data_IF_380491209208
#
_entry.id   IF_380491209208
#
_cell.length_a   1.000
_cell.length_b   1.000
_cell.length_c   1.000
_cell.angle_alpha   90.00
_cell.angle_beta   90.00
_cell.angle_gamma   90.00
#
_symmetry.space_group_name_H-M   'P 1'
#
loop_
_entity.id
_entity.type
_entity.pdbx_description
1 polymer ?
#
# COMPACT_ATOMS: atom_id res chain seq x y z
N UNK A 1 -25.33 11.88 1.60
CA UNK A 1 -24.05 11.20 2.62
C UNK A 1 -23.71 12.22 2.83
N UNK A 2 -22.76 12.29 4.20
CA UNK A 2 -22.09 13.53 4.34
C UNK A 2 -21.17 13.65 3.54
N UNK A 3 -21.48 15.44 3.01
CA UNK A 3 -20.53 16.24 1.91
C UNK A 3 -18.86 15.71 2.58
N UNK A 4 -18.95 14.96 3.92
CA UNK A 4 -17.03 15.41 4.28
C UNK A 4 -16.90 14.23 3.64
N UNK A 5 -17.35 12.62 3.86
CA UNK A 5 -17.11 11.52 2.92
C UNK A 5 -16.65 11.42 1.85
N UNK A 6 -17.72 12.51 0.44
CA UNK A 6 -17.91 12.44 -0.70
C UNK A 6 -16.33 13.24 -1.08
N UNK A 7 -15.44 14.52 -0.19
CA UNK A 7 -15.10 15.19 -0.44
C UNK A 7 -13.52 14.13 -0.14
N UNK A 8 -13.82 13.46 0.90
CA UNK A 8 -12.88 12.36 1.43
C UNK A 8 -12.72 11.29 0.17
N UNK A 9 -13.23 10.87 -0.20
CA UNK A 9 -13.60 9.73 -1.52
C UNK A 9 -13.01 10.38 -2.79
N UNK A 10 -13.00 11.62 -3.01
CA UNK A 10 -12.46 12.77 -4.28
C UNK A 10 -10.97 13.17 -3.94
N UNK A 11 -10.62 13.86 -2.85
CA UNK A 11 -9.54 13.49 -2.70
C UNK A 11 -8.31 12.60 -2.65
N UNK A 12 -9.29 11.21 -2.76
CA UNK A 12 -8.04 9.82 -2.25
C UNK A 12 -8.29 9.04 -3.45
N UNK A 13 -9.24 9.37 -4.85
CA UNK A 13 -9.54 8.83 -5.93
C UNK A 13 -8.28 9.84 -6.77
N UNK A 14 -8.41 11.65 -6.39
CA UNK A 14 -7.65 12.39 -7.03
C UNK A 14 -6.14 12.03 -6.95
N UNK A 15 -5.94 11.55 -6.14
CA UNK A 15 -4.49 11.12 -5.10
C UNK A 15 -3.76 10.19 -6.36
N UNK A 16 -4.78 9.61 -6.21
CA UNK A 16 -4.69 7.61 -6.99
C UNK A 16 -4.22 8.00 -8.31
N UNK A 17 -5.23 8.75 -8.80
CA UNK A 17 -5.27 8.40 -10.78
C UNK A 17 -3.85 9.58 -11.21
N UNK A 18 -3.76 10.98 -10.22
CA UNK A 18 -2.30 11.66 -10.36
C UNK A 18 -1.02 10.68 -10.58
N UNK A 19 -1.00 9.81 -9.37
CA UNK A 19 -0.15 8.90 -9.14
C UNK A 19 0.02 7.78 -9.47
N UNK A 20 -1.10 7.81 -10.61
CA UNK A 20 -1.32 6.37 -11.78
C UNK A 20 -0.89 7.31 -13.25
N UNK A 21 -0.69 8.25 -14.05
CA UNK A 21 -0.74 8.56 -14.99
C UNK A 21 -2.02 9.11 -15.37
N UNK A 22 -2.97 8.89 -13.91
CA UNK A 22 -4.46 9.86 -14.44
C UNK A 22 -5.45 9.00 -14.26
N UNK A 23 -5.38 7.58 -14.80
CA UNK A 23 -6.66 6.84 -13.76
C UNK A 23 -6.36 6.18 -12.90
N UNK A 24 -7.79 5.40 -12.34
CA UNK A 24 -7.80 4.42 -11.00
C UNK A 24 -8.98 3.98 -11.26
N UNK A 25 -8.86 2.69 -10.14
CA UNK A 25 -10.12 1.86 -10.42
C UNK A 25 -10.94 1.75 -8.70
N UNK A 26 -12.13 1.55 -8.97
CA UNK A 26 -13.00 1.87 -7.99
C UNK A 26 -12.41 0.54 -6.72
N UNK A 27 -11.84 -0.50 -6.97
CA UNK A 27 -11.32 -1.82 -6.34
C UNK A 27 -10.07 -1.27 -5.54
N UNK A 28 -9.43 -0.19 -6.07
CA UNK A 28 -8.71 0.08 -5.38
C UNK A 28 -8.87 1.43 -4.59
N UNK A 29 -9.43 2.42 -4.88
CA UNK A 29 -10.20 3.62 -3.67
C UNK A 29 -10.59 2.76 -2.83
N UNK A 30 -12.06 2.08 -2.99
CA UNK A 30 -12.58 0.93 -2.24
C UNK A 30 -11.36 0.41 -1.30
N UNK A 31 -10.41 -0.09 -0.87
CA UNK A 31 -9.29 -0.72 -0.53
C UNK A 31 -8.93 0.43 0.27
N UNK A 32 -8.09 1.40 -0.29
CA UNK A 32 -7.24 2.35 0.39
C UNK A 32 -8.38 3.08 1.55
N UNK A 33 -9.90 3.40 1.26
CA UNK A 33 -10.32 4.47 2.12
C UNK A 33 -10.84 3.15 3.46
N UNK A 34 -10.91 2.50 2.96
CA UNK A 34 -11.54 1.12 4.20
C UNK A 34 -10.05 0.56 5.07
N UNK A 35 -9.04 1.09 4.58
CA UNK A 35 -7.59 0.75 4.93
C UNK A 35 -7.44 1.65 5.86
N UNK A 36 -7.96 2.97 5.41
CA UNK A 36 -7.54 4.35 5.90
C UNK A 36 -8.27 5.01 7.44
N UNK A 37 -9.68 4.76 7.25
CA UNK A 37 -11.32 4.62 8.19
C UNK A 37 -11.85 3.56 7.87
N UNK A 38 -11.69 2.67 8.94
CA UNK A 38 -12.28 1.58 9.01
C UNK A 38 -13.61 1.54 9.97
N UNK A 39 -14.16 2.76 9.62
CA UNK A 39 -15.88 3.00 9.88
C UNK A 39 -16.54 2.66 8.98
N UNK A 40 -16.01 3.27 7.86
CA UNK A 40 -16.63 2.96 6.28
C UNK A 40 -17.23 1.92 6.57
N UNK A 41 -16.56 0.62 6.73
CA UNK A 41 -16.99 -0.75 6.61
C UNK A 41 -18.27 -0.97 6.90
N UNK A 42 -18.88 -0.37 7.90
CA UNK A 42 -20.24 -0.35 7.76
C UNK A 42 -21.07 0.33 7.07
N UNK A 43 -20.97 1.25 5.97
CA UNK A 43 -21.44 1.94 4.93
C UNK A 43 -21.19 1.42 3.44
N UNK A 44 -20.55 0.75 3.22
CA UNK A 44 -19.68 0.00 2.31
C UNK A 44 -20.69 -0.01 0.95
N UNK A 45 -21.99 -0.17 1.54
CA UNK A 45 -23.10 -0.35 -0.19
C UNK A 45 -23.33 0.68 -0.47
N UNK A 46 -23.61 2.06 0.54
CA UNK A 46 -23.78 3.26 0.01
C UNK A 46 -22.43 3.88 -0.08
N UNK A 47 -21.12 3.87 0.02
CA UNK A 47 -20.18 4.16 -0.29
C UNK A 47 -19.68 3.91 -1.57
N UNK A 48 -20.31 2.35 -2.13
CA UNK A 48 -19.77 2.21 -3.50
C UNK A 48 -20.50 2.82 -4.69
N UNK A 49 -21.51 3.19 -4.46
CA UNK A 49 -22.32 3.93 -5.64
C UNK A 49 -21.51 5.08 -5.70
N UNK A 50 -21.23 5.38 -4.27
CA UNK A 50 -20.79 7.45 -4.51
C UNK A 50 -18.93 7.44 -5.21
N UNK A 51 -18.13 6.34 -4.72
CA UNK A 51 -17.04 5.95 -5.58
C UNK A 51 -16.81 5.58 -7.07
N UNK A 52 -17.69 4.66 -6.97
CA UNK A 52 -18.34 4.56 -8.91
C UNK A 52 -18.39 5.90 -9.69
N UNK A 53 -19.29 6.76 -8.73
CA UNK A 53 -19.15 8.04 -9.78
C UNK A 53 -18.30 8.81 -9.89
N UNK A 54 -17.73 9.06 -8.35
CA UNK A 54 -16.28 10.06 -8.55
C UNK A 54 -15.35 9.57 -9.50
N UNK A 55 -14.87 8.29 -9.50
CA UNK A 55 -13.78 7.55 -10.46
C UNK A 55 -14.47 7.70 -11.46
N UNK A 56 -15.24 7.36 -11.77
CA UNK A 56 -16.17 8.26 -13.56
C UNK A 56 -15.45 9.20 -13.62
N UNK A 57 -15.82 10.31 -12.55
CA UNK A 57 -15.60 11.66 -13.24
C UNK A 57 -14.12 12.15 -12.95
N UNK A 58 -13.49 11.49 -12.07
CA UNK A 58 -11.44 11.49 -12.10
C UNK A 58 -10.86 10.94 -13.61
N UNK A 59 -11.25 9.94 -13.86
CA UNK A 59 -11.17 9.71 -15.22
C UNK A 59 -11.12 10.17 -16.23
N UNK A 60 -12.48 10.71 -16.66
CA UNK A 60 -12.65 12.14 -17.60
C UNK A 60 -11.68 13.28 -17.39
N UNK A 61 -10.55 13.52 -16.56
CA UNK A 61 -10.41 14.81 -16.23
C UNK A 61 -8.65 14.19 -17.02
N UNK A 62 -8.07 15.19 -18.09
CA UNK A 62 -6.47 15.60 -17.91
C UNK A 62 -5.84 15.44 -16.98
N UNK A 63 -4.65 14.95 -17.32
CA UNK A 63 -3.97 15.04 -15.94
C UNK A 63 -3.28 16.10 -15.64
N UNK A 64 -3.80 17.26 -16.26
CA UNK A 64 -3.27 18.74 -16.73
C UNK A 64 -4.48 19.63 -15.06
N UNK A 65 -5.95 18.84 -15.79
CA UNK A 65 -7.17 19.32 -14.89
C UNK A 65 -7.10 18.60 -13.45
N UNK A 66 -6.54 17.12 -13.38
CA UNK A 66 -5.97 16.42 -12.25
C UNK A 66 -5.46 17.37 -11.29
N UNK A 67 -3.88 18.17 -12.10
CA UNK A 67 -3.11 18.67 -11.08
C UNK A 67 -3.62 20.25 -10.46
N UNK A 68 -4.57 21.01 -11.87
CA UNK A 68 -5.38 22.45 -11.21
C UNK A 68 -6.21 21.66 -9.85
N UNK A 69 -7.12 21.00 -9.84
CA UNK A 69 -8.01 20.39 -8.75
C UNK A 69 -7.06 20.08 -7.79
N UNK A 70 -6.27 19.41 -7.67
CA UNK A 70 -5.55 19.00 -6.32
C UNK A 70 -4.52 20.35 -5.84
N UNK A 71 -4.38 21.35 -7.12
CA UNK A 71 -3.52 22.56 -6.29
C UNK A 71 -4.17 23.53 -5.57
N UNK A 72 -6.04 23.83 -6.25
CA UNK A 72 -6.72 24.13 -5.14
C UNK A 72 -7.41 23.79 -3.95
N UNK A 73 -7.69 22.49 -4.29
CA UNK A 73 -8.51 21.57 -3.26
C UNK A 73 -7.62 20.92 -2.37
N UNK A 74 -6.92 20.55 -2.64
CA UNK A 74 -6.00 19.46 -1.91
C UNK A 74 -4.71 19.68 -2.42
N UNK A 75 -3.90 20.86 -1.78
CA UNK A 75 -2.80 20.57 -1.73
C UNK A 75 -1.54 19.98 -0.97
N UNK A 76 -2.03 19.61 0.06
CA UNK A 76 -1.35 18.27 1.14
C UNK A 76 -0.91 17.52 0.50
N UNK A 77 -1.82 16.92 -1.05
CA UNK A 77 -1.58 15.35 -1.52
C UNK A 77 0.22 16.04 -2.49
N UNK A 78 0.36 17.04 -2.63
CA UNK A 78 1.66 17.41 -3.43
C UNK A 78 2.55 17.82 -2.50
N UNK A 79 2.93 17.47 -1.10
CA UNK A 79 3.73 17.22 0.06
C UNK A 79 4.10 16.07 -0.24
N UNK A 80 5.58 16.07 -0.88
CA UNK A 80 6.27 14.38 -1.27
C UNK A 80 6.26 14.07 -0.02
N UNK A 81 5.57 13.07 0.65
CA UNK A 81 5.50 12.01 1.90
C UNK A 81 7.10 11.90 2.07
N UNK A 82 7.58 12.10 3.26
CA UNK A 82 8.76 11.76 3.45
C UNK A 82 8.77 10.35 3.01
N UNK A 83 9.88 9.66 2.45
CA UNK A 83 10.51 8.23 2.43
C UNK A 83 10.35 7.23 3.34
N UNK A 84 9.95 6.71 3.97
CA UNK A 84 10.10 6.08 5.03
C UNK A 84 11.74 5.47 4.66
N UNK A 85 12.81 6.09 5.47
CA UNK A 85 14.18 5.69 4.90
C UNK A 85 13.45 3.87 5.20
N UNK A 86 14.23 3.12 4.25
CA UNK A 86 14.55 1.57 4.47
C UNK A 86 15.16 1.51 5.84
N UNK A 87 14.66 0.70 6.10
CA UNK A 87 15.49 0.41 7.38
C UNK A 87 17.01 -0.06 7.58
N UNK A 88 17.69 0.69 7.84
CA UNK A 88 19.38 -0.11 7.63
C UNK A 88 18.71 -1.16 7.74
N UNK A 89 19.91 -2.01 7.29
CA UNK A 89 19.65 -3.30 6.76
C UNK A 89 20.11 -4.38 8.72
N UNK A 90 19.75 -5.58 9.04
CA UNK A 90 20.39 -6.34 9.94
C UNK A 90 22.33 -5.56 9.89
N UNK A 91 22.74 -5.50 11.29
CA UNK A 91 23.98 -5.07 11.56
C UNK A 91 24.71 -5.99 10.99
N UNK A 92 25.91 -5.98 10.41
CA UNK A 92 27.23 -6.61 10.18
C UNK A 92 27.37 -7.84 11.20
N UNK A 93 27.55 -9.11 11.00
CA UNK A 93 27.97 -10.15 11.90
C UNK A 93 29.60 -9.81 12.58
N UNK A 94 29.27 -9.79 13.64
CA UNK A 94 31.00 -9.78 13.96
C UNK A 94 31.33 -10.85 13.71
N UNK A 95 33.01 -10.78 13.41
CA UNK A 95 33.89 -11.86 13.44
C UNK A 95 33.07 -12.40 11.99
N UNK A 96 32.39 -12.39 11.49
CA UNK A 96 31.81 -13.29 10.17
C UNK A 96 32.74 -13.15 8.73
N UNK A 97 33.14 -13.77 8.03
CA UNK A 97 34.35 -13.78 7.08
C UNK A 97 32.88 -14.21 6.01
N UNK A 98 32.99 -13.88 4.88
CA UNK A 98 32.12 -14.11 3.55
C UNK A 98 32.79 -15.49 3.12
N UNK A 99 31.94 -16.51 2.67
CA UNK A 99 32.28 -17.83 2.48
C UNK A 99 32.51 -18.56 3.73
N UNK A 100 32.86 -17.73 5.15
CA UNK A 100 33.30 -18.75 6.29
C UNK A 100 31.80 -18.64 7.27
N UNK A 101 30.74 -18.66 6.88
CA UNK A 101 29.69 -18.69 8.01
C UNK A 101 29.12 -20.32 7.77
N UNK A 102 28.99 -20.33 8.55
CA UNK A 102 28.07 -22.16 8.62
C UNK A 102 26.85 -21.77 9.72
N UNK A 103 25.56 -21.85 8.84
CA UNK A 103 24.55 -22.12 9.91
C UNK A 103 24.34 -23.48 9.80
N UNK A 104 23.47 -23.59 11.22
CA UNK A 104 22.94 -25.08 11.26
C UNK A 104 21.21 -24.73 11.75
N UNK A 105 20.42 -25.96 11.39
CA UNK A 105 18.96 -26.26 12.07
C UNK A 105 19.18 -25.89 13.73
N UNK A 106 18.39 -24.75 14.06
CA UNK A 106 18.67 -24.94 15.51
C UNK A 106 17.42 -26.26 15.88
N UNK A 107 18.06 -26.72 17.28
CA UNK A 107 17.26 -28.23 17.84
C UNK A 107 15.63 -27.71 18.00
N UNK A 108 15.09 -28.10 17.33
CA UNK A 108 13.54 -28.13 17.88
C UNK A 108 13.21 -29.32 18.09
N UNK A 109 12.19 -29.31 19.07
CA UNK A 109 11.26 -30.58 19.56
C UNK A 109 10.55 -30.88 18.96
N UNK A 110 10.51 -30.95 17.62
CA UNK A 110 9.24 -30.95 16.75
C UNK A 110 10.04 -32.59 16.07
N UNK A 111 10.90 -33.32 16.27
CA UNK A 111 11.22 -34.78 15.89
C UNK A 111 12.19 -34.76 15.02
N UNK A 112 12.15 -35.74 14.36
CA UNK A 112 13.27 -36.10 12.91
C UNK A 112 13.32 -35.26 11.39
N UNK A 113 14.24 -34.61 11.82
CA UNK A 113 14.36 -33.91 10.26
C UNK A 113 13.39 -35.21 9.08
N UNK A 114 11.97 -34.65 8.02
CA UNK A 114 11.77 -35.93 7.54
C UNK A 114 11.90 -34.66 6.13
N UNK A 115 11.66 -35.22 4.75
CA UNK A 115 11.80 -34.54 3.71
C UNK A 115 10.74 -32.90 3.06
N UNK A 116 10.23 -33.04 3.61
CA UNK A 116 9.42 -31.21 4.40
C UNK A 116 10.38 -30.24 4.63
N UNK A 117 11.38 -30.13 5.60
CA UNK A 117 12.80 -29.70 5.99
C UNK A 117 13.37 -29.17 5.08
N UNK A 118 13.51 -30.41 3.95
CA UNK A 118 14.47 -30.10 2.60
C UNK A 118 14.34 -28.65 2.10
N UNK A 119 12.60 -28.36 1.95
CA UNK A 119 12.83 -27.36 1.57
C UNK A 119 13.14 -25.87 2.06
N UNK A 120 13.33 -25.96 3.40
CA UNK A 120 13.88 -24.94 4.28
C UNK A 120 15.22 -24.88 4.12
N UNK A 121 15.80 -26.13 4.16
CA UNK A 121 17.08 -26.06 3.85
C UNK A 121 17.97 -25.50 2.70
N UNK A 122 16.96 -25.46 1.50
CA UNK A 122 17.56 -25.12 0.21
C UNK A 122 17.06 -23.47 0.12
N UNK A 123 16.42 -23.10 0.87
CA UNK A 123 16.01 -21.79 0.75
C UNK A 123 17.07 -20.97 1.61
N UNK A 124 17.39 -21.46 2.60
CA UNK A 124 18.19 -20.49 3.66
C UNK A 124 19.53 -21.39 3.13
N UNK A 125 20.27 -21.67 2.51
CA UNK A 125 21.52 -22.01 1.71
C UNK A 125 22.01 -21.03 0.95
#
# INVERSE_FOLDING_TARGET
MDEEIKKEIRKMTLQNAFEHEGETRDKIILGKILGTKPEFRSKVKEISGDISEIVSTVNQLSLEEQGIEIKENFPEILIPKEKIVEREGLPELKDAEQGKVITRFPPEPNGYPHIGHAKAAIINS
#
